data_IF_658488508486
#
_entry.id   IF_658488508486
#
_cell.length_a   1.000
_cell.length_b   1.000
_cell.length_c   1.000
_cell.angle_alpha   90.00
_cell.angle_beta   90.00
_cell.angle_gamma   90.00
#
_symmetry.space_group_name_H-M   'P 1'
#
loop_
_entity.id
_entity.type
_entity.pdbx_description
1 polymer ?
#
# COMPACT_ATOMS: atom_id res chain seq x y z
N UNK A 1 6.48 2.18 -16.50
CA UNK A 1 5.89 3.40 -15.66
C UNK A 1 5.26 3.52 -14.54
N UNK A 2 5.31 4.12 -13.41
CA UNK A 2 4.37 3.96 -12.69
C UNK A 2 3.19 4.35 -13.04
N UNK A 3 1.99 3.81 -12.33
CA UNK A 3 0.38 3.60 -12.47
C UNK A 3 -0.06 4.93 -12.03
N UNK A 4 -0.92 5.60 -12.25
CA UNK A 4 -0.66 6.83 -11.16
C UNK A 4 -2.09 6.27 -10.21
N UNK A 5 -1.96 6.67 -8.98
CA UNK A 5 -2.64 6.77 -7.42
C UNK A 5 -3.97 6.33 -7.61
N UNK A 6 -4.63 6.95 -8.42
CA UNK A 6 -6.00 7.03 -8.74
C UNK A 6 -6.17 5.32 -9.65
N UNK A 7 -5.65 5.04 -10.15
CA UNK A 7 -5.64 3.60 -11.12
C UNK A 7 -5.07 2.47 -9.70
N UNK A 8 -3.75 2.93 -9.15
CA UNK A 8 -3.65 2.14 -8.07
C UNK A 8 -4.52 1.66 -6.76
N UNK A 9 -5.32 2.78 -6.43
CA UNK A 9 -6.42 2.83 -5.55
C UNK A 9 -7.49 2.37 -6.16
N UNK A 10 -8.08 2.32 -7.36
CA UNK A 10 -9.24 1.23 -7.87
C UNK A 10 -8.91 0.36 -8.00
N UNK A 11 -7.65 -0.54 -8.29
CA UNK A 11 -6.75 -2.02 -7.68
C UNK A 11 -7.28 -2.19 -6.60
N UNK A 12 -6.50 -1.16 -5.49
CA UNK A 12 -6.77 -2.10 -3.82
C UNK A 12 -8.48 -2.33 -3.97
N UNK A 13 -9.08 -1.23 -4.35
CA UNK A 13 -10.72 -1.33 -4.28
C UNK A 13 -11.34 -2.36 -4.67
N UNK A 14 -11.40 -2.69 -5.99
CA UNK A 14 -12.12 -3.92 -6.48
C UNK A 14 -11.58 -5.38 -6.02
N UNK A 15 -9.68 -5.15 -5.44
CA UNK A 15 -9.82 -6.26 -4.93
C UNK A 15 -10.22 -6.56 -3.57
N UNK A 16 -10.42 -5.37 -2.74
CA UNK A 16 -11.14 -5.67 -1.46
C UNK A 16 -12.56 -6.02 -1.84
N UNK A 17 -13.47 -5.65 -2.72
CA UNK A 17 -14.76 -6.08 -2.92
C UNK A 17 -14.75 -7.11 -3.33
N UNK A 18 -14.20 -7.84 -4.40
CA UNK A 18 -14.03 -9.29 -4.23
C UNK A 18 -13.98 -10.51 -3.62
N UNK A 19 -12.83 -9.92 -2.75
CA UNK A 19 -12.71 -10.56 -1.57
C UNK A 19 -13.51 -10.66 -0.16
N UNK A 20 -14.25 -9.47 0.09
CA UNK A 20 -14.49 -9.22 0.98
C UNK A 20 -16.25 -9.01 0.99
N UNK A 21 -17.05 -8.77 0.06
CA UNK A 21 -18.32 -8.43 -0.24
C UNK A 21 -19.03 -10.13 -1.05
N UNK A 22 -18.21 -10.09 -2.17
CA UNK A 22 -18.47 -11.78 -2.57
C UNK A 22 -18.11 -12.82 -2.34
N UNK A 23 -16.56 -12.93 -2.62
CA UNK A 23 -16.13 -14.12 -2.46
C UNK A 23 -16.29 -14.93 -0.78
N UNK A 24 -15.63 -13.90 0.20
CA UNK A 24 -16.23 -14.22 1.86
C UNK A 24 -17.26 -15.21 2.48
N UNK A 25 -18.14 -14.06 1.73
CA UNK A 25 -19.53 -13.95 2.09
C UNK A 25 -19.95 -15.15 1.50
N UNK A 26 -19.90 -15.31 0.13
CA UNK A 26 -20.67 -17.03 -0.40
C UNK A 26 -19.75 -18.41 0.57
N UNK A 27 -18.55 -18.14 0.80
CA UNK A 27 -18.02 -19.60 1.24
C UNK A 27 -18.37 -19.69 2.78
N UNK A 28 -18.55 -18.56 3.54
CA UNK A 28 -19.01 -18.65 5.06
C UNK A 28 -20.06 -18.98 5.18
N UNK A 29 -20.99 -19.57 4.45
CA UNK A 29 -22.32 -20.43 4.62
C UNK A 29 -22.34 -21.14 4.32
N UNK A 30 -21.04 -22.16 4.25
CA UNK A 30 -21.23 -23.64 4.00
C UNK A 30 -21.59 -24.48 2.72
N UNK A 31 -21.34 -25.65 3.00
CA UNK A 31 -21.30 -26.80 1.85
C UNK A 31 -22.87 -26.57 1.42
N UNK A 32 -23.85 -26.96 2.34
CA UNK A 32 -25.14 -27.08 2.02
C UNK A 32 -25.68 -25.63 0.94
N UNK A 33 -25.21 -24.34 1.85
CA UNK A 33 -25.51 -23.36 0.84
C UNK A 33 -25.10 -23.15 -0.82
N UNK A 34 -23.64 -23.27 -0.90
CA UNK A 34 -23.11 -24.03 -2.14
C UNK A 34 -23.52 -24.73 -2.89
N UNK A 35 -24.35 -26.16 -2.38
CA UNK A 35 -24.90 -27.21 -3.35
C UNK A 35 -26.49 -26.71 -3.69
N UNK A 36 -26.92 -26.09 -2.97
CA UNK A 36 -28.20 -25.06 -3.20
C UNK A 36 -28.17 -24.23 -4.24
N UNK A 37 -27.02 -23.74 -4.74
CA UNK A 37 -26.85 -22.55 -5.41
C UNK A 37 -25.80 -23.21 -6.92
N UNK A 38 -26.24 -24.10 -7.57
CA UNK A 38 -25.45 -24.59 -8.81
C UNK A 38 -24.74 -23.47 -9.38
N UNK A 39 -25.81 -22.45 -9.94
CA UNK A 39 -25.54 -21.66 -10.70
C UNK A 39 -24.75 -20.48 -10.51
N UNK A 40 -24.32 -20.31 -9.44
CA UNK A 40 -23.08 -19.64 -8.45
C UNK A 40 -21.76 -20.18 -8.46
N UNK A 41 -21.73 -21.29 -8.79
CA UNK A 41 -20.20 -22.26 -8.94
C UNK A 41 -19.66 -21.59 -10.05
N UNK A 42 -19.91 -21.47 -11.26
CA UNK A 42 -18.72 -20.78 -12.35
C UNK A 42 -18.99 -19.23 -12.01
N UNK A 43 -19.46 -18.86 -11.30
CA UNK A 43 -19.29 -17.02 -11.01
C UNK A 43 -18.62 -16.90 -9.98
N UNK A 44 -18.48 -17.69 -9.04
CA UNK A 44 -17.65 -18.33 -8.14
C UNK A 44 -16.51 -18.27 -8.53
N UNK A 45 -16.11 -18.90 -9.37
CA UNK A 45 -14.98 -19.64 -10.03
C UNK A 45 -14.23 -18.40 -10.73
N UNK A 46 -14.80 -17.62 -11.74
CA UNK A 46 -14.27 -16.49 -12.02
C UNK A 46 -14.59 -14.82 -11.44
N UNK A 47 -14.81 -14.89 -10.32
CA UNK A 47 -14.45 -13.97 -9.04
C UNK A 47 -13.00 -13.99 -8.55
N UNK A 48 -13.24 -15.45 -8.25
CA UNK A 48 -11.70 -16.10 -7.42
C UNK A 48 -10.24 -15.65 -8.59
N UNK A 49 -11.00 -16.36 -9.83
CA UNK A 49 -10.10 -15.92 -10.68
C UNK A 49 -9.34 -14.45 -11.08
N UNK A 50 -10.40 -13.93 -11.26
CA UNK A 50 -10.47 -11.94 -11.28
C UNK A 50 -9.38 -11.31 -10.12
N UNK A 51 -10.18 -12.19 -8.55
CA UNK A 51 -9.14 -11.95 -7.67
C UNK A 51 -7.77 -12.32 -7.50
N UNK A 52 -7.17 -13.69 -8.23
CA UNK A 52 -6.15 -13.50 -8.09
C UNK A 52 -5.29 -12.62 -9.05
N UNK A 53 -5.87 -12.13 -10.13
CA UNK A 53 -5.23 -11.39 -10.96
C UNK A 53 -4.94 -10.17 -9.99
N UNK A 54 -5.96 -9.32 -9.27
CA UNK A 54 -5.44 -8.45 -8.56
C UNK A 54 -4.37 -8.84 -7.60
N UNK A 55 -3.93 -9.84 -6.97
CA UNK A 55 -2.80 -9.90 -6.36
C UNK A 55 -1.71 -10.22 -6.60
N UNK A 56 -1.75 -10.64 -8.05
CA UNK A 56 -0.51 -10.90 -9.41
C UNK A 56 -0.13 -9.02 -9.51
N UNK A 57 -1.14 -8.37 -9.78
CA UNK A 57 -0.85 -6.92 -9.75
C UNK A 57 -0.83 -6.11 -8.62
N UNK A 58 -0.86 -6.48 -7.38
CA UNK A 58 -0.67 -5.87 -6.54
C UNK A 58 0.87 -6.54 -6.15
N UNK A 59 1.60 -7.53 -6.22
CA UNK A 59 2.83 -7.87 -6.63
C UNK A 59 3.44 -7.53 -7.37
N UNK A 60 3.29 -6.99 -8.37
CA UNK A 60 3.78 -6.39 -9.44
C UNK A 60 4.02 -4.91 -9.00
N UNK A 61 2.72 -3.99 -8.32
CA UNK A 61 3.07 -2.79 -7.76
C UNK A 61 3.93 -2.34 -6.91
N UNK A 62 4.06 -3.64 -5.76
CA UNK A 62 5.48 -3.66 -4.87
C UNK A 62 7.22 -3.71 -5.60
N UNK A 63 6.78 -4.51 -6.30
CA UNK A 63 7.91 -4.96 -7.30
C UNK A 63 8.53 -3.64 -7.94
N UNK A 64 7.82 -3.02 -8.07
CA UNK A 64 7.44 -1.61 -9.14
C UNK A 64 8.49 -0.31 -7.67
N UNK A 65 8.25 -0.65 -6.80
CA UNK A 65 7.85 0.71 -5.70
C UNK A 65 9.30 0.08 -4.96
N UNK A 66 10.07 -1.36 -5.12
CA UNK A 66 10.77 -1.71 -4.63
C UNK A 66 12.15 -1.33 -5.47
N UNK A 67 11.87 -1.49 -6.79
CA UNK A 67 12.87 -1.29 -8.08
C UNK A 67 13.17 0.60 -7.67
N UNK A 68 11.87 1.43 -7.34
CA UNK A 68 12.14 2.68 -7.83
C UNK A 68 12.76 3.53 -6.24
N UNK A 69 12.53 2.90 -5.32
CA UNK A 69 13.95 2.97 -3.95
C UNK A 69 14.75 2.95 -4.19
N UNK A 70 14.93 2.03 -4.56
CA UNK A 70 17.00 1.09 -5.32
C UNK A 70 17.05 2.08 -6.07
N UNK A 71 16.61 3.46 -6.18
CA UNK A 71 17.44 4.63 -7.59
C UNK A 71 17.12 4.18 -8.93
N UNK A 72 16.97 3.39 -9.31
CA UNK A 72 16.07 2.98 -10.48
C UNK A 72 14.90 3.54 -11.36
N UNK A 73 14.31 4.41 -10.68
CA UNK A 73 13.37 5.49 -11.37
C UNK A 73 12.89 6.73 -10.23
N UNK A 74 12.57 7.63 -11.40
CA UNK A 74 12.55 8.83 -10.29
C UNK A 74 11.12 9.05 -9.09
N UNK A 75 11.46 10.14 -8.11
CA UNK A 75 10.89 10.20 -7.23
C UNK A 75 9.84 11.12 -6.52
N UNK A 76 9.61 11.94 -7.94
CA UNK A 76 8.65 12.86 -7.57
C UNK A 76 6.77 12.62 -7.74
N UNK A 77 7.01 11.06 -8.02
CA UNK A 77 5.16 11.00 -8.28
C UNK A 77 5.01 9.73 -7.11
N UNK A 78 5.69 9.21 -6.55
CA UNK A 78 5.70 8.09 -5.90
C UNK A 78 4.60 8.20 -4.84
N UNK A 79 5.56 9.14 -4.02
CA UNK A 79 4.30 9.31 -2.54
C UNK A 79 3.03 9.04 -2.78
N UNK A 80 1.82 9.56 -3.94
CA UNK A 80 0.52 9.19 -3.89
C UNK A 80 0.26 7.62 -4.50
N UNK A 81 1.53 7.45 -4.65
CA UNK A 81 1.30 5.75 -5.16
C UNK A 81 1.62 5.05 -3.95
N UNK A 82 2.59 4.96 -3.31
CA UNK A 82 2.74 4.25 -1.91
C UNK A 82 1.54 4.57 -1.30
N UNK A 83 0.68 5.79 -1.17
CA UNK A 83 0.02 6.05 -0.06
C UNK A 83 -0.91 5.37 -0.68
N UNK A 84 -1.74 5.33 -1.71
CA UNK A 84 -2.42 4.57 -2.46
C UNK A 84 -2.41 2.50 -1.89
N UNK A 85 -1.22 2.00 -2.58
CA UNK A 85 -0.64 0.94 -2.19
C UNK A 85 -0.86 0.31 -0.75
N UNK A 86 -0.14 1.63 0.21
CA UNK A 86 -0.27 0.91 1.76
C UNK A 86 -1.70 0.86 1.98
N UNK A 87 -2.50 2.06 1.83
CA UNK A 87 -3.80 1.94 2.53
C UNK A 87 -4.80 0.89 2.16
N UNK A 88 -4.79 0.62 0.71
CA UNK A 88 -5.04 -0.62 0.37
C UNK A 88 -4.82 -2.27 1.06
N UNK A 89 -3.48 -2.13 1.14
CA UNK A 89 -2.77 -3.56 1.87
C UNK A 89 -3.18 -3.25 3.14
N UNK A 90 -3.09 -2.11 3.75
CA UNK A 90 -3.46 -2.06 5.38
C UNK A 90 -5.70 -2.19 5.50
N UNK A 91 -5.76 -1.55 4.51
CA UNK A 91 -7.45 -1.94 4.74
C UNK A 91 -7.54 -3.60 4.47
N UNK A 92 -6.94 -4.42 3.57
CA UNK A 92 -6.83 -6.06 3.34
C UNK A 92 -6.40 -6.60 4.58
N UNK A 93 -5.46 -6.39 5.14
CA UNK A 93 -5.04 -6.70 6.71
C UNK A 93 -6.42 -6.87 7.55
N UNK A 94 -6.86 -5.33 7.75
CA UNK A 94 -7.83 -5.14 8.68
C UNK A 94 -8.88 -5.93 8.45
N UNK A 95 -9.60 -6.17 7.34
CA UNK A 95 -10.20 -7.35 7.22
C UNK A 95 -10.54 -8.45 6.86
N UNK A 96 -8.92 -9.19 6.34
CA UNK A 96 -8.50 -10.62 6.68
C UNK A 96 -8.83 -11.03 8.24
N UNK A 97 -7.93 -9.93 9.18
CA UNK A 97 -8.27 -10.21 10.48
C UNK A 97 -9.70 -10.25 11.31
N UNK A 98 -10.21 -9.15 10.79
CA UNK A 98 -12.02 -9.21 11.11
C UNK A 98 -12.65 -10.81 10.62
N UNK A 99 -12.45 -10.50 9.30
CA UNK A 99 -13.00 -12.09 8.73
C UNK A 99 -12.32 -13.35 9.31
N UNK A 100 -11.18 -13.71 9.40
CA UNK A 100 -10.77 -14.97 10.73
C UNK A 100 -11.44 -14.93 11.62
N UNK A 101 -11.87 -13.72 12.51
CA UNK A 101 -12.46 -13.76 13.58
C UNK A 101 -13.99 -14.34 13.80
N UNK A 102 -14.86 -13.57 12.49
CA UNK A 102 -15.84 -14.16 12.41
C UNK A 102 -15.97 -15.55 11.58
N UNK A 103 -15.03 -15.94 11.22
CA UNK A 103 -15.26 -17.56 10.90
C UNK A 103 -14.84 -18.28 11.97
N UNK A 104 -14.33 -17.73 12.46
CA UNK A 104 -13.85 -18.59 13.96
C UNK A 104 -14.85 -18.42 15.09
N UNK A 105 -15.64 -17.86 14.89
CA UNK A 105 -17.32 -17.49 15.96
C UNK A 105 -17.71 -19.24 16.26
N UNK A 106 -17.70 -19.11 17.80
CA UNK A 106 -18.50 -20.28 18.33
C UNK A 106 -19.55 -20.29 17.64
N UNK A 107 -20.73 -19.48 17.39
CA UNK A 107 -22.04 -19.73 16.80
C UNK A 107 -22.05 -20.62 15.27
N UNK A 108 -20.90 -20.28 14.46
CA UNK A 108 -20.58 -20.93 13.25
C UNK A 108 -20.44 -22.73 13.48
N UNK A 109 -19.42 -22.60 14.64
CA UNK A 109 -18.59 -23.89 15.12
C UNK A 109 -20.05 -24.73 15.46
N UNK A 110 -21.04 -24.23 15.97
CA UNK A 110 -22.37 -24.96 16.34
C UNK A 110 -23.21 -25.53 15.70
N UNK A 111 -23.28 -24.90 14.44
CA UNK A 111 -23.85 -25.33 12.65
C UNK A 111 -23.26 -26.62 12.75
N UNK A 112 -24.45 -27.10 11.75
CA UNK A 112 -24.28 -28.18 11.38
C UNK A 112 -22.77 -29.05 10.69
N UNK A 113 -22.01 -29.64 10.19
CA UNK A 113 -21.34 -29.52 9.51
C UNK A 113 -21.15 -29.56 8.06
N UNK A 114 -22.24 -29.19 7.26
CA UNK A 114 -22.92 -29.00 5.87
C UNK A 114 -22.73 -27.28 6.05
N UNK A 115 -23.15 -26.81 7.51
CA UNK A 115 -23.29 -24.81 7.50
C UNK A 115 -22.24 -24.50 7.45
N UNK A 116 -21.44 -24.81 8.41
CA UNK A 116 -20.06 -24.19 9.18
C UNK A 116 -19.42 -23.98 7.76
N UNK A 117 -18.63 -23.00 7.89
CA UNK A 117 -17.94 -21.97 6.90
C UNK A 117 -16.93 -23.15 6.14
N UNK A 118 -17.09 -23.13 5.02
CA UNK A 118 -15.61 -23.54 4.17
C UNK A 118 -14.73 -23.05 4.51
N UNK A 119 -13.73 -24.00 4.30
CA UNK A 119 -12.13 -23.45 4.30
C UNK A 119 -12.13 -22.69 3.06
N UNK A 120 -11.66 -21.65 3.97
CA UNK A 120 -11.08 -20.31 3.24
C UNK A 120 -10.49 -20.53 1.66
N UNK A 121 -10.45 -20.29 0.94
CA UNK A 121 -9.75 -20.46 -0.38
C UNK A 121 -8.20 -19.60 -0.26
N UNK A 122 -8.54 -18.81 0.70
CA UNK A 122 -7.00 -17.74 0.98
C UNK A 122 -6.37 -18.74 2.50
N UNK A 123 -6.65 -20.16 2.90
CA UNK A 123 -6.10 -20.43 3.84
C UNK A 123 -5.38 -21.77 3.35
N UNK A 124 -5.53 -22.11 2.06
CA UNK A 124 -5.31 -23.54 1.51
C UNK A 124 -3.60 -23.50 1.85
N UNK A 125 -3.18 -25.00 2.41
CA UNK A 125 -1.93 -24.82 2.74
C UNK A 125 -1.14 -24.70 1.63
N UNK A 126 -0.25 -23.85 2.04
CA UNK A 126 1.23 -24.11 1.11
C UNK A 126 1.83 -24.87 0.29
N UNK A 127 0.92 -26.32 0.22
CA UNK A 127 1.52 -27.57 0.08
C UNK A 127 1.11 -27.83 -1.51
N UNK A 128 0.38 -26.75 -2.26
CA UNK A 128 0.03 -26.90 -3.43
C UNK A 128 1.07 -27.22 -4.24
N UNK A 129 1.39 -27.65 -4.97
CA UNK A 129 3.01 -27.77 -5.75
C UNK A 129 3.25 -26.26 -6.17
N UNK A 130 4.14 -25.49 -5.24
CA UNK A 130 4.62 -24.34 -5.80
C UNK A 130 5.33 -24.22 -7.06
N UNK A 131 4.60 -24.40 -8.17
CA UNK A 131 5.45 -23.66 -9.27
C UNK A 131 6.07 -22.90 -9.48
N UNK A 132 7.56 -22.98 -9.60
CA UNK A 132 8.31 -21.83 -9.38
C UNK A 132 7.88 -20.80 -9.85
N UNK A 133 7.26 -19.65 -9.47
CA UNK A 133 6.73 -18.39 -10.06
C UNK A 133 5.20 -17.99 -9.63
N UNK A 134 4.93 -18.55 -8.05
CA UNK A 134 4.28 -17.67 -7.40
C UNK A 134 3.76 -16.25 -6.70
N UNK A 135 3.28 -15.15 -7.77
CA UNK A 135 3.10 -13.99 -8.06
C UNK A 135 1.82 -13.64 -6.92
N UNK A 136 1.70 -14.59 -5.95
CA UNK A 136 0.57 -14.81 -4.72
C UNK A 136 0.97 -13.75 -3.45
N UNK A 137 0.89 -12.70 -3.27
CA UNK A 137 1.21 -12.09 -1.75
C UNK A 137 1.02 -13.31 -0.49
N UNK A 138 1.68 -12.82 0.41
CA UNK A 138 1.55 -13.54 1.52
C UNK A 138 0.12 -12.98 2.16
N UNK A 139 -0.26 -14.15 2.88
CA UNK A 139 -1.81 -14.10 3.94
C UNK A 139 -1.39 -12.99 4.87
N UNK A 140 -0.78 -13.40 5.42
CA UNK A 140 -0.03 -11.94 6.34
C UNK A 140 0.56 -10.75 5.71
N UNK A 141 -0.32 -9.96 5.01
CA UNK A 141 0.37 -8.30 4.19
C UNK A 141 0.88 -7.39 5.51
N UNK A 142 0.66 -6.87 6.60
CA UNK A 142 1.15 -6.38 7.31
C UNK A 142 2.50 -5.67 7.19
N UNK A 143 3.46 -7.24 6.85
CA UNK A 143 4.70 -7.21 7.12
C UNK A 143 5.09 -6.02 5.59
N UNK A 144 4.06 -6.26 4.36
CA UNK A 144 3.95 -5.07 2.96
C UNK A 144 3.81 -3.89 3.51
N UNK A 145 2.91 -3.50 4.61
CA UNK A 145 2.09 -2.54 4.92
C UNK A 145 3.18 -1.40 5.42
N UNK A 146 4.34 -2.32 6.46
CA UNK A 146 5.55 -2.01 6.84
C UNK A 146 6.42 -1.20 6.11
N UNK A 147 6.63 -2.15 5.05
CA UNK A 147 7.80 -1.81 4.28
C UNK A 147 7.72 -0.87 2.82
N UNK A 148 6.16 -0.60 2.60
CA UNK A 148 6.19 0.66 2.49
C UNK A 148 6.22 1.88 2.78
N UNK A 149 5.93 1.62 4.17
CA UNK A 149 6.16 2.70 5.22
C UNK A 149 7.38 3.67 5.19
N UNK A 150 8.48 2.55 5.01
CA UNK A 150 9.98 2.14 5.43
C UNK A 150 10.46 3.06 4.17
N UNK A 151 9.64 2.68 2.79
CA UNK A 151 10.16 2.76 1.62
C UNK A 151 9.35 4.67 1.49
N UNK A 152 8.33 4.39 1.70
CA UNK A 152 7.94 5.97 1.86
C UNK A 152 8.88 7.28 2.73
N UNK A 153 9.58 6.63 3.78
CA UNK A 153 10.18 7.46 4.35
C UNK A 153 11.55 7.74 3.74
N UNK A 154 12.29 6.52 3.44
CA UNK A 154 13.37 6.54 2.59
C UNK A 154 13.56 8.15 1.45
N UNK A 155 12.26 7.94 0.78
CA UNK A 155 11.94 8.89 -0.53
C UNK A 155 11.86 9.97 -0.15
N UNK A 156 11.35 10.29 1.23
CA UNK A 156 11.09 11.40 1.96
C UNK A 156 12.90 12.21 2.54
N UNK A 157 13.00 11.65 3.14
CA UNK A 157 14.80 12.17 3.49
C UNK A 157 15.44 12.18 2.24
N UNK A 158 15.61 11.49 1.13
CA UNK A 158 16.26 11.52 0.04
C UNK A 158 15.80 13.10 -0.63
N UNK A 159 15.10 13.30 -0.76
CA UNK A 159 14.51 14.76 -1.04
C UNK A 159 14.81 15.96 -0.31
N UNK A 160 14.59 15.67 1.18
CA UNK A 160 15.77 16.59 1.76
C UNK A 160 17.09 16.91 2.09
N UNK A 161 17.84 16.02 1.50
CA UNK A 161 19.33 15.89 1.21
C UNK A 161 19.50 17.21 0.03
N UNK A 162 18.52 16.70 -1.40
CA UNK A 162 18.87 16.72 -2.61
C UNK A 162 18.57 18.24 -2.52
N UNK A 163 17.58 19.39 -1.45
CA UNK A 163 17.48 20.57 -1.48
C UNK A 163 18.57 21.51 -1.47
N UNK A 164 19.08 22.20 -2.58
CA UNK A 164 20.73 22.61 -2.53
C UNK A 164 20.32 24.14 -1.92
N UNK A 165 21.45 24.09 -1.11
CA UNK A 165 21.93 25.46 -0.44
C UNK A 165 21.06 26.35 -0.85
N UNK A 166 21.12 27.05 -1.89
CA UNK A 166 20.78 27.96 -2.93
C UNK A 166 19.89 28.14 -2.70
N UNK A 167 18.60 26.72 -2.43
CA UNK A 167 17.14 27.02 -2.13
C UNK A 167 16.93 27.74 -0.71
N UNK A 168 17.81 27.56 0.02
CA UNK A 168 17.76 28.11 1.39
C UNK A 168 18.33 29.94 1.13
N UNK A 169 19.15 29.95 0.67
CA UNK A 169 19.20 31.72 -0.05
C UNK A 169 18.50 32.23 -0.58
N UNK A 170 17.75 31.89 -1.89
CA UNK A 170 16.44 32.23 -2.07
C UNK A 170 15.62 32.83 -1.34
N UNK A 171 15.29 31.82 -0.43
CA UNK A 171 13.74 31.96 0.81
C UNK A 171 14.48 32.98 1.61
N UNK A 172 15.21 33.20 2.00
CA UNK A 172 15.79 34.24 2.54
C UNK A 172 15.77 35.99 1.87
N UNK A 173 16.25 35.45 1.06
CA UNK A 173 16.27 36.44 -0.26
C UNK A 173 14.68 37.17 -0.60
N UNK A 174 13.91 36.42 -0.92
CA UNK A 174 12.10 36.51 -0.96
C UNK A 174 11.61 37.29 0.43
N UNK A 175 11.98 37.21 1.37
CA UNK A 175 11.60 38.17 2.64
C UNK A 175 11.18 39.72 2.00
N UNK A 176 12.42 40.57 0.96
CA UNK A 176 12.02 41.74 0.76
C UNK A 176 10.90 41.82 -0.33
N UNK A 177 9.89 42.37 0.62
CA UNK A 177 8.80 42.73 -0.56
C UNK A 177 8.99 44.32 -1.47
N UNK A 178 9.21 44.08 -2.34
CA UNK A 178 9.21 45.41 -3.23
C UNK A 178 7.87 46.19 -3.57
N UNK A 179 7.55 47.13 -2.26
CA UNK A 179 6.66 48.36 -2.60
C UNK A 179 7.22 49.87 -2.64
N UNK A 180 7.23 50.42 -4.04
CA UNK A 180 7.63 51.74 -3.96
C UNK A 180 8.57 52.47 -4.31
N UNK A 181 9.08 51.49 -4.66
CA UNK A 181 11.04 51.91 -5.23
C UNK A 181 11.93 51.93 -4.09
N UNK A 182 11.44 51.37 -2.80
CA UNK A 182 12.76 51.50 -1.53
C UNK A 182 12.90 50.09 -1.24
N UNK A 183 14.18 49.74 -1.24
CA UNK A 183 14.43 47.87 -0.95
C UNK A 183 14.87 48.35 0.57
N UNK A 184 13.50 47.94 1.59
CA UNK A 184 13.77 47.87 3.07
C UNK A 184 13.91 46.71 3.47
N UNK A 185 15.96 46.06 3.82
CA UNK A 185 16.21 44.90 4.16
C UNK A 185 15.67 44.72 5.53
N UNK A 186 14.74 44.17 5.99
CA UNK A 186 14.72 43.91 7.37
C UNK A 186 16.09 43.23 8.04
N UNK A 187 16.83 44.20 8.95
CA UNK A 187 18.22 44.19 9.41
C UNK A 187 18.89 42.71 9.83
N UNK A 188 20.16 42.27 9.33
CA UNK A 188 21.17 41.36 9.67
C UNK A 188 21.58 41.91 11.22
N UNK A 189 20.74 41.20 12.08
CA UNK A 189 21.12 41.15 13.68
C UNK A 189 20.94 40.48 15.01
N UNK A 190 21.14 38.79 14.00
CA UNK A 190 21.15 37.69 14.80
C UNK A 190 21.40 36.70 13.77
N UNK A 191 23.00 36.62 13.54
CA UNK A 191 23.47 35.36 13.52
C UNK A 191 24.93 35.60 13.30
N UNK A 192 25.60 36.33 13.75
CA UNK A 192 27.62 36.46 13.86
C UNK A 192 28.12 35.31 14.86
N UNK A 193 27.17 34.80 15.87
CA UNK A 193 27.82 33.79 17.15
C UNK A 193 28.11 33.03 16.61
N UNK A 194 28.27 31.99 15.82
CA UNK A 194 29.30 30.77 15.88
C UNK A 194 29.43 30.17 14.07
N UNK A 195 30.71 30.67 14.02
CA UNK A 195 31.46 29.66 13.40
C UNK A 195 32.86 29.57 13.31
N UNK A 196 33.78 29.05 13.88
CA UNK A 196 35.43 29.50 13.67
C UNK A 196 35.74 28.28 12.73
N UNK A 197 35.59 28.73 11.35
CA UNK A 197 36.27 28.02 10.40
C UNK A 197 37.87 28.66 10.43
N UNK A 198 39.08 27.77 11.05
CA UNK A 198 40.45 28.37 10.78
C UNK A 198 40.92 27.53 9.14
N UNK A 199 41.17 28.57 8.31
CA UNK A 199 41.79 28.15 7.14
C UNK A 199 43.31 27.80 7.70
N UNK A 200 43.43 26.66 7.01
CA UNK A 200 44.52 25.92 7.02
C UNK A 200 45.19 26.67 5.51
N UNK A 201 46.83 27.19 5.73
CA UNK A 201 47.30 27.90 4.07
C UNK A 201 47.44 25.98 3.44
#
# INVERSE_FOLDING_TARGET
MIPAAAQVHEEQQCSLELEFEWIRQFFIQGKAHREALPWWHSKMDELVFLWRQFEVLTAQRLTLLRRAAAGKVGTSELDPFCLALKNGLQKRAELREAWRQREHDPLLKKQPANRQPLQCLFDAPSDAPHGAGSEALPRNVWPLVEEISQIQLQLHETKKVGKPWYQFVLNVYQGCAFQGGEVTCLSWTLFSQRLPMKRRW
#
